data_IF_154765469624
#
_entry.id   IF_154765469624
#
_cell.length_a   1.000
_cell.length_b   1.000
_cell.length_c   1.000
_cell.angle_alpha   90.00
_cell.angle_beta   90.00
_cell.angle_gamma   90.00
#
_symmetry.space_group_name_H-M   'P 1'
#
loop_
_entity.id
_entity.type
_entity.pdbx_description
1 polymer ?
#
# COMPACT_ATOMS: atom_id res chain seq x y z
N UNK A 1 38.23 -40.11 -4.89
CA UNK A 1 36.71 -40.24 -4.44
C UNK A 1 36.51 -40.33 -3.33
N UNK A 2 36.87 -41.11 -2.67
CA UNK A 2 36.93 -41.36 -0.89
C UNK A 2 37.13 -39.99 -0.02
N UNK A 3 38.57 -39.63 -0.58
CA UNK A 3 39.15 -38.56 0.45
C UNK A 3 38.51 -37.21 0.10
N UNK A 4 38.17 -37.05 -0.76
CA UNK A 4 37.36 -35.90 -1.35
C UNK A 4 35.54 -35.59 -0.42
N UNK A 5 35.47 -36.82 -0.28
CA UNK A 5 33.94 -37.00 0.19
C UNK A 5 33.96 -36.60 1.98
N UNK A 6 34.92 -37.06 2.53
CA UNK A 6 35.49 -36.88 3.59
C UNK A 6 35.67 -35.27 4.00
N UNK A 7 36.38 -34.39 3.52
CA UNK A 7 36.88 -33.11 3.66
C UNK A 7 35.48 -32.20 3.44
N UNK A 8 34.72 -33.17 2.61
CA UNK A 8 33.36 -31.94 2.56
C UNK A 8 31.96 -32.39 3.70
N UNK A 9 32.28 -33.34 4.29
CA UNK A 9 31.15 -33.69 5.38
C UNK A 9 32.09 -32.87 6.51
N UNK A 10 33.26 -32.83 6.94
CA UNK A 10 34.01 -31.99 8.16
C UNK A 10 33.50 -30.71 7.81
N UNK A 11 33.61 -30.14 6.67
CA UNK A 11 33.61 -28.47 6.43
C UNK A 11 32.11 -28.10 6.59
N UNK A 12 31.00 -29.34 6.43
CA UNK A 12 29.47 -29.12 6.51
C UNK A 12 29.23 -28.98 8.23
N UNK A 13 29.62 -29.67 8.98
CA UNK A 13 29.60 -29.86 10.67
C UNK A 13 30.10 -28.71 11.38
N UNK A 14 31.67 -28.17 10.76
CA UNK A 14 31.96 -26.83 10.97
C UNK A 14 31.61 -25.91 11.48
N UNK A 15 30.70 -25.47 9.98
CA UNK A 15 29.97 -24.29 9.92
C UNK A 15 28.39 -24.08 10.58
N UNK A 16 28.18 -25.32 11.51
CA UNK A 16 26.68 -25.55 11.22
C UNK A 16 26.55 -25.39 13.06
N UNK A 17 27.50 -25.74 13.57
CA UNK A 17 27.82 -26.03 14.80
C UNK A 17 28.47 -25.15 16.16
N UNK A 18 29.07 -23.99 15.28
CA UNK A 18 29.80 -22.33 15.81
C UNK A 18 28.47 -21.26 16.04
N UNK A 19 27.87 -21.49 15.17
CA UNK A 19 26.41 -20.59 15.63
C UNK A 19 26.03 -21.02 16.65
N UNK A 20 25.67 -22.09 16.94
CA UNK A 20 24.57 -22.42 18.23
C UNK A 20 25.16 -22.57 19.65
N UNK A 21 26.84 -22.76 19.82
CA UNK A 21 27.74 -22.70 20.92
C UNK A 21 27.54 -21.29 21.28
N UNK A 22 27.16 -20.21 21.02
CA UNK A 22 26.98 -18.26 21.60
C UNK A 22 25.79 -18.43 22.57
N UNK A 23 24.92 -19.66 22.83
CA UNK A 23 24.23 -19.34 24.19
C UNK A 23 24.31 -20.09 24.71
N UNK A 24 25.19 -19.73 26.19
CA UNK A 24 25.35 -20.69 27.25
C UNK A 24 27.10 -20.21 27.85
N UNK A 25 26.59 -19.36 29.25
CA UNK A 25 27.50 -19.03 30.28
C UNK A 25 28.43 -17.86 30.05
N UNK A 26 27.86 -16.96 30.98
CA UNK A 26 28.73 -15.03 31.20
C UNK A 26 27.75 -14.20 32.24
N UNK A 27 27.85 -14.66 33.41
CA UNK A 27 27.05 -14.19 34.39
C UNK A 27 27.55 -12.89 35.10
N UNK A 28 27.14 -11.90 35.19
CA UNK A 28 27.14 -10.78 36.75
C UNK A 28 28.55 -9.57 36.49
N UNK A 29 27.73 -8.84 36.35
CA UNK A 29 28.03 -7.68 37.38
C UNK A 29 27.08 -6.94 37.57
N UNK A 30 26.73 -7.02 39.44
CA UNK A 30 25.25 -6.17 39.36
C UNK A 30 25.44 -4.80 39.67
N UNK A 31 24.77 -4.12 39.27
CA UNK A 31 24.31 -2.69 39.69
C UNK A 31 23.33 -2.63 39.99
N UNK A 32 22.51 -2.91 40.87
CA UNK A 32 21.21 -2.78 41.47
C UNK A 32 20.59 -1.22 41.35
N UNK A 33 19.51 -0.70 40.00
CA UNK A 33 19.29 0.01 40.54
C UNK A 33 17.52 0.27 40.61
N UNK A 34 17.00 -0.26 41.88
CA UNK A 34 15.76 -0.42 42.05
C UNK A 34 14.86 0.55 40.97
N UNK A 35 13.80 0.15 40.36
CA UNK A 35 12.80 0.71 39.52
C UNK A 35 11.95 -0.02 40.07
N UNK A 36 10.53 0.31 41.16
CA UNK A 36 9.57 -0.41 41.06
C UNK A 36 8.36 -1.04 40.13
N UNK A 37 7.99 -2.61 40.24
CA UNK A 37 7.36 -2.78 38.72
C UNK A 37 5.89 -1.97 39.11
N UNK A 38 5.65 -0.76 38.62
CA UNK A 38 4.21 -0.59 38.36
C UNK A 38 3.31 -1.40 37.55
N UNK A 39 2.49 -1.84 38.47
CA UNK A 39 1.57 -2.86 38.30
C UNK A 39 0.55 -2.50 37.36
N UNK A 40 0.38 -1.63 36.54
CA UNK A 40 -0.63 -1.29 35.46
C UNK A 40 -0.78 -2.57 34.37
N UNK A 41 -1.91 -3.43 34.98
CA UNK A 41 -2.77 -3.99 34.36
C UNK A 41 -2.89 -3.67 32.79
N UNK A 42 -2.95 -4.16 31.95
CA UNK A 42 -3.37 -2.91 30.42
C UNK A 42 -5.02 -2.99 30.76
N UNK A 43 -5.90 -2.04 31.02
CA UNK A 43 -7.12 -1.83 30.95
C UNK A 43 -7.87 -2.63 30.02
N UNK A 44 -8.84 -3.58 30.59
CA UNK A 44 -9.14 -3.94 29.47
C UNK A 44 -10.06 -3.41 28.83
N UNK A 45 -9.47 -3.45 27.38
CA UNK A 45 -10.49 -3.24 26.19
C UNK A 45 -11.72 -3.27 25.97
N UNK A 46 -12.81 -2.34 25.75
CA UNK A 46 -13.52 -2.33 25.93
C UNK A 46 -14.60 -3.50 24.66
N UNK A 47 -14.19 -4.56 24.62
CA UNK A 47 -14.78 -5.21 23.65
C UNK A 47 -15.82 -4.79 22.83
N UNK A 48 -15.36 -3.85 21.37
CA UNK A 48 -16.91 -3.50 20.84
C UNK A 48 -17.38 -4.82 20.06
N UNK A 49 -18.53 -4.99 20.76
CA UNK A 49 -19.09 -5.54 20.04
C UNK A 49 -19.88 -5.33 18.83
N UNK A 50 -19.64 -6.08 17.63
CA UNK A 50 -19.99 -5.70 16.16
C UNK A 50 -21.33 -6.11 16.08
N UNK A 51 -22.48 -5.03 15.88
CA UNK A 51 -23.82 -5.32 15.72
C UNK A 51 -23.98 -4.94 14.27
N UNK A 52 -24.80 -6.07 13.31
CA UNK A 52 -24.79 -6.12 12.05
C UNK A 52 -26.21 -5.41 11.59
N UNK A 53 -26.97 -5.34 12.33
CA UNK A 53 -28.17 -5.14 12.06
C UNK A 53 -28.37 -3.35 11.32
N UNK A 54 -27.08 -2.52 11.87
CA UNK A 54 -26.93 -1.62 10.68
C UNK A 54 -25.78 -1.19 9.86
N UNK A 55 -25.45 -2.55 9.43
CA UNK A 55 -24.24 -2.56 8.49
C UNK A 55 -24.93 -2.89 6.58
N UNK A 56 -24.38 -1.35 6.02
CA UNK A 56 -24.50 -1.27 4.90
C UNK A 56 -23.58 -2.57 3.82
N UNK A 57 -24.49 -3.14 2.89
CA UNK A 57 -23.92 -4.20 2.60
C UNK A 57 -23.33 -3.78 1.01
N UNK A 58 -22.14 -4.05 0.64
CA UNK A 58 -21.37 -3.28 -0.78
C UNK A 58 -21.91 -5.12 -2.08
N UNK A 59 -21.52 -4.33 -3.28
CA UNK A 59 -22.14 -5.18 -4.16
C UNK A 59 -20.66 -5.14 -5.18
N UNK A 60 -20.18 -6.32 -4.62
CA UNK A 60 -19.12 -6.20 -5.48
C UNK A 60 -18.62 -7.23 -6.60
N UNK A 61 -18.42 -6.74 -7.97
CA UNK A 61 -18.43 -7.44 -9.05
C UNK A 61 -17.48 -7.97 -9.12
N UNK A 62 -17.21 -9.42 -8.65
CA UNK A 62 -16.18 -10.32 -8.87
C UNK A 62 -15.69 -11.02 -9.89
N UNK A 63 -14.61 -10.79 -10.49
CA UNK A 63 -13.67 -10.55 -11.97
C UNK A 63 -13.44 -12.34 -12.35
N UNK A 64 -13.08 -12.64 -11.44
CA UNK A 64 -12.61 -14.22 -11.37
C UNK A 64 -14.35 -15.35 -11.92
N UNK A 65 -15.52 -15.02 -11.30
CA UNK A 65 -16.70 -15.87 -11.17
C UNK A 65 -17.72 -15.18 -12.30
N UNK A 66 -17.51 -13.58 -12.17
CA UNK A 66 -18.27 -12.36 -13.42
C UNK A 66 -19.35 -12.57 -12.17
N UNK A 67 -19.63 -12.83 -11.35
CA UNK A 67 -20.94 -12.45 -10.53
C UNK A 67 -20.75 -11.19 -9.35
N UNK A 68 -21.96 -10.72 -9.29
CA UNK A 68 -22.18 -9.43 -8.01
C UNK A 68 -21.95 -10.50 -6.82
N UNK A 69 -21.12 -10.22 -5.68
CA UNK A 69 -21.00 -10.96 -4.49
C UNK A 69 -21.86 -9.63 -3.47
N UNK A 70 -22.78 -9.97 -2.74
CA UNK A 70 -23.39 -8.93 -1.67
C UNK A 70 -22.42 -9.12 0.13
N UNK A 71 -21.54 -8.22 -0.01
CA UNK A 71 -21.20 -8.63 1.42
C UNK A 71 -21.60 -7.36 2.16
N UNK A 72 -21.40 -7.34 3.57
CA UNK A 72 -21.73 -6.68 4.64
C UNK A 72 -19.93 -5.75 4.40
N UNK A 73 -20.33 -4.31 5.07
CA UNK A 73 -19.49 -3.57 4.78
C UNK A 73 -18.07 -3.88 5.33
N UNK A 74 -18.40 -3.48 6.19
CA UNK A 74 -17.17 -3.89 7.15
C UNK A 74 -16.07 -5.63 6.69
N UNK A 75 -17.10 -6.77 6.54
CA UNK A 75 -16.26 -7.83 5.70
C UNK A 75 -15.51 -7.31 4.45
N UNK A 76 -16.22 -6.43 3.78
CA UNK A 76 -15.79 -5.83 2.75
C UNK A 76 -14.41 -5.26 2.92
N UNK A 77 -14.21 -4.10 3.99
CA UNK A 77 -12.94 -3.34 4.68
C UNK A 77 -12.00 -4.50 4.98
N UNK A 78 -12.42 -5.99 5.75
CA UNK A 78 -11.27 -6.41 6.13
C UNK A 78 -10.45 -7.29 5.17
N UNK A 79 -11.91 -7.72 3.42
CA UNK A 79 -11.20 -8.36 2.34
C UNK A 79 -10.60 -6.81 1.70
N UNK A 80 -10.24 -5.81 1.90
CA UNK A 80 -9.43 -5.05 1.30
C UNK A 80 -8.13 -4.85 1.80
N UNK A 81 -8.39 -4.89 3.20
CA UNK A 81 -7.41 -4.71 3.86
C UNK A 81 -6.36 -5.68 3.74
N UNK A 82 -6.90 -6.82 3.57
CA UNK A 82 -6.05 -8.05 3.55
C UNK A 82 -5.27 -7.91 2.06
N UNK A 83 -6.44 -7.53 1.29
CA UNK A 83 -5.75 -7.77 -0.38
C UNK A 83 -4.45 -6.83 -0.40
N UNK A 84 -5.01 -5.51 0.23
CA UNK A 84 -3.63 -4.16 0.11
C UNK A 84 -2.78 -4.10 1.07
N UNK A 85 -2.59 -4.70 2.00
CA UNK A 85 -1.88 -4.54 3.34
C UNK A 85 -0.84 -5.80 3.38
N UNK A 86 0.38 -5.87 3.82
CA UNK A 86 0.49 -7.20 4.23
C UNK A 86 0.37 -7.44 6.15
N UNK A 87 -0.78 -8.32 6.27
CA UNK A 87 -1.09 -8.81 7.71
C UNK A 87 -0.05 -8.90 8.62
N UNK A 88 1.14 -9.02 8.81
CA UNK A 88 2.65 -8.90 9.24
C UNK A 88 2.89 -7.09 9.46
N UNK A 89 2.52 -6.04 8.79
CA UNK A 89 2.32 -4.58 9.39
C UNK A 89 1.78 -4.20 10.80
N UNK A 90 1.97 -3.60 11.01
CA UNK A 90 1.67 -2.88 12.18
C UNK A 90 0.16 -2.41 12.11
N UNK A 91 -0.23 -2.47 13.86
CA UNK A 91 -1.32 -2.46 13.74
C UNK A 91 -2.30 -1.35 13.52
N UNK A 92 -1.86 -0.42 13.98
CA UNK A 92 -2.11 1.40 13.37
C UNK A 92 -2.12 1.89 12.50
N UNK A 93 -0.97 0.83 11.40
CA UNK A 93 -0.61 0.82 9.62
C UNK A 93 -1.88 0.15 8.98
N UNK A 94 -2.28 -0.69 9.50
CA UNK A 94 -3.34 -1.93 9.11
C UNK A 94 -5.19 -1.25 9.35
N UNK A 95 -5.06 -0.20 10.69
CA UNK A 95 -6.12 0.42 11.39
C UNK A 95 -6.22 2.11 10.26
N UNK A 96 -5.06 2.68 9.81
CA UNK A 96 -5.16 3.69 9.04
C UNK A 96 -5.58 3.26 7.63
N UNK A 97 -5.18 2.38 7.07
CA UNK A 97 -5.65 1.63 5.48
C UNK A 97 -7.14 1.39 6.19
N UNK A 98 -8.03 0.82 7.36
CA UNK A 98 -8.85 0.38 7.35
C UNK A 98 -10.13 1.83 7.15
N UNK A 99 -9.43 2.52 7.76
CA UNK A 99 -9.97 4.48 7.41
C UNK A 99 -10.01 4.37 5.84
N UNK A 100 -8.95 4.44 5.59
CA UNK A 100 -8.92 5.04 3.61
C UNK A 100 -9.63 3.92 2.45
N UNK A 101 -9.82 2.45 2.84
CA UNK A 101 -10.84 2.05 2.59
C UNK A 101 -12.45 1.78 2.84
N UNK A 102 -12.78 2.10 3.93
CA UNK A 102 -14.33 2.49 4.00
C UNK A 102 -14.57 3.99 3.72
N UNK A 103 -13.66 5.11 3.92
CA UNK A 103 -13.80 5.92 3.51
C UNK A 103 -13.75 5.94 1.49
N UNK A 104 -13.18 5.14 0.84
CA UNK A 104 -13.14 4.78 -0.24
C UNK A 104 -14.86 4.08 -0.98
N UNK A 105 -15.02 3.59 0.26
CA UNK A 105 -16.38 2.89 -0.60
C UNK A 105 -17.53 3.32 -0.04
N UNK A 106 -17.53 4.22 0.98
CA UNK A 106 -18.61 5.51 1.15
C UNK A 106 -18.47 6.56 0.08
N UNK A 107 -17.52 7.35 -0.11
CA UNK A 107 -17.35 7.76 -1.44
C UNK A 107 -18.13 7.28 -2.69
N UNK A 108 -18.00 6.12 -2.61
CA UNK A 108 -18.26 5.25 -4.38
C UNK A 108 -19.95 5.35 -4.11
N UNK A 109 -20.64 4.85 -2.77
CA UNK A 109 -22.09 4.47 -2.90
C UNK A 109 -22.40 6.30 -2.91
N UNK A 110 -22.02 6.83 -2.28
CA UNK A 110 -22.46 8.38 -2.20
C UNK A 110 -22.68 9.27 -4.00
N UNK A 111 -21.46 9.00 -4.29
CA UNK A 111 -21.17 9.77 -5.76
C UNK A 111 -20.87 8.42 -6.46
N UNK A 112 -21.42 7.83 -7.05
CA UNK A 112 -20.81 6.26 -7.61
C UNK A 112 -19.88 7.75 -9.15
N UNK A 113 -19.29 6.47 -9.52
CA UNK A 113 -18.27 7.08 -11.07
C UNK A 113 -19.88 6.85 -12.01
N UNK A 114 -18.91 7.56 -13.31
CA UNK A 114 -19.29 7.14 -14.62
C UNK A 114 -19.12 5.61 -15.31
N UNK A 115 -18.63 5.10 -14.27
CA UNK A 115 -18.17 3.64 -14.89
C UNK A 115 -19.39 2.67 -15.04
N UNK A 116 -20.37 2.34 -16.27
CA UNK A 116 -21.00 1.24 -16.13
C UNK A 116 -20.52 -0.08 -15.73
N UNK A 117 -20.98 -0.52 -14.58
CA UNK A 117 -20.00 -1.96 -14.04
C UNK A 117 -21.78 -3.44 -14.22
N UNK A 118 -21.27 -4.49 -14.46
CA UNK A 118 -22.36 -5.47 -14.78
C UNK A 118 -22.89 -5.95 -13.88
N UNK A 119 -24.40 -5.53 -14.38
CA UNK A 119 -25.63 -5.86 -12.90
C UNK A 119 -25.68 -4.98 -12.20
N UNK A 120 -25.96 -5.65 -10.64
CA UNK A 120 -26.39 -4.40 -9.76
C UNK A 120 -25.11 -3.60 -8.83
N UNK A 121 -23.40 -4.14 -9.90
CA UNK A 121 -22.62 -3.68 -8.51
C UNK A 121 -22.32 -2.32 -8.56
N UNK A 122 -21.54 -2.14 -7.31
CA UNK A 122 -21.37 -0.82 -6.95
C UNK A 122 -19.56 -0.65 -7.36
N UNK A 123 -19.08 -1.82 -6.99
CA UNK A 123 -17.36 -1.88 -7.07
C UNK A 123 -16.74 -3.26 -7.93
N UNK A 124 -15.49 -3.23 -8.49
CA UNK A 124 -14.91 -4.34 -8.81
C UNK A 124 -14.03 -4.76 -7.71
N UNK A 125 -13.55 -6.31 -7.70
CA UNK A 125 -12.51 -6.34 -7.15
C UNK A 125 -10.86 -6.73 -7.57
N UNK A 126 -10.85 -5.47 -8.45
CA UNK A 126 -10.02 -5.23 -8.82
C UNK A 126 -9.13 -3.79 -8.86
N UNK A 127 -7.61 -3.25 -9.48
CA UNK A 127 -7.21 -1.70 -8.87
C UNK A 127 -7.81 -0.84 -9.67
N UNK A 128 -8.64 -1.46 -10.67
CA UNK A 128 -10.35 0.11 -10.42
C UNK A 128 -10.56 0.68 -9.45
N UNK A 129 -11.13 -0.22 -8.79
CA UNK A 129 -11.91 0.28 -7.61
C UNK A 129 -10.54 0.17 -6.22
N UNK A 130 -10.56 -1.03 -5.54
CA UNK A 130 -9.60 -1.63 -4.48
C UNK A 130 -9.58 -3.31 -4.92
N UNK A 131 -8.47 -3.98 -4.39
CA UNK A 131 -8.15 -5.29 -4.56
C UNK A 131 -8.73 -5.58 -3.11
N UNK A 132 -9.81 -6.49 -3.49
CA UNK A 132 -10.80 -7.11 -2.75
C UNK A 132 -10.57 -8.32 -2.75
N UNK A 133 -10.42 -9.51 -1.68
CA UNK A 133 -10.21 -10.84 -1.83
C UNK A 133 -11.22 -11.27 -0.83
N UNK A 134 -12.16 -12.21 -1.01
CA UNK A 134 -13.02 -12.91 -0.30
C UNK A 134 -12.33 -13.91 0.54
N UNK A 135 -12.80 -14.04 1.94
CA UNK A 135 -12.73 -15.09 3.18
C UNK A 135 -11.76 -16.48 2.07
N UNK A 136 -12.48 -17.37 1.51
CA UNK A 136 -11.64 -18.36 0.85
C UNK A 136 -10.77 -18.12 -0.20
N UNK A 137 -10.46 -17.24 -0.77
CA UNK A 137 -9.90 -16.38 -1.67
C UNK A 137 -8.19 -16.67 -0.31
N UNK A 138 -8.47 -15.69 0.76
CA UNK A 138 -7.61 -15.59 1.71
C UNK A 138 -7.22 -16.69 2.42
N UNK A 139 -7.74 -17.98 2.89
CA UNK A 139 -7.93 -18.76 3.31
C UNK A 139 -6.50 -19.60 2.46
N UNK A 140 -6.87 -19.47 0.82
CA UNK A 140 -6.19 -20.55 -0.28
C UNK A 140 -4.72 -19.68 -0.27
N UNK A 141 -4.46 -18.46 0.14
CA UNK A 141 -3.40 -17.44 0.16
C UNK A 141 -2.58 -18.12 1.05
N UNK A 142 -3.27 -17.53 2.49
CA UNK A 142 -2.50 -17.54 3.48
C UNK A 142 -1.92 -19.25 4.29
N UNK A 143 -3.02 -20.23 3.93
CA UNK A 143 -3.06 -21.61 4.31
C UNK A 143 -3.30 -21.48 5.19
N UNK A 144 -2.25 -22.13 6.43
CA UNK A 144 -2.12 -22.40 7.74
C UNK A 144 -1.93 -21.07 8.37
N UNK A 145 -1.61 -19.80 8.02
CA UNK A 145 -1.26 -18.57 8.43
C UNK A 145 -2.55 -17.93 8.75
N UNK A 146 -4.04 -18.51 8.21
CA UNK A 146 -4.99 -17.67 7.50
C UNK A 146 -5.49 -17.15 9.11
N UNK A 147 -5.85 -17.85 9.81
CA UNK A 147 -6.88 -18.11 11.52
C UNK A 147 -5.74 -16.78 12.20
N UNK A 148 -4.69 -16.46 12.17
CA UNK A 148 -3.77 -15.38 12.52
C UNK A 148 -4.06 -14.11 11.61
N UNK A 149 -3.57 -14.16 10.79
CA UNK A 149 -3.76 -12.79 9.67
C UNK A 149 -5.19 -12.57 9.74
N UNK A 150 -5.96 -13.45 9.55
CA UNK A 150 -7.30 -12.80 9.64
C UNK A 150 -7.37 -11.95 10.85
N UNK A 151 -7.55 -12.95 11.59
CA UNK A 151 -7.58 -12.17 13.09
C UNK A 151 -7.09 -10.65 13.19
N UNK A 152 -5.99 -10.64 13.16
CA UNK A 152 -5.03 -9.52 13.13
C UNK A 152 -6.01 -8.27 12.37
N UNK A 153 -6.28 -8.45 11.11
CA UNK A 153 -6.89 -7.17 10.15
C UNK A 153 -8.16 -7.41 10.59
N UNK A 154 -8.92 -8.45 11.12
CA UNK A 154 -10.29 -8.02 11.47
C UNK A 154 -9.88 -7.26 12.87
N UNK A 155 -9.18 -7.37 13.38
CA UNK A 155 -9.24 -6.71 14.97
C UNK A 155 -8.97 -5.03 14.73
N UNK A 156 -7.61 -4.67 13.63
CA UNK A 156 -7.66 -3.29 13.11
C UNK A 156 -9.31 -2.72 12.14
N UNK A 157 -9.99 -3.38 11.67
CA UNK A 157 -11.37 -2.95 11.07
C UNK A 157 -12.47 -2.62 12.22
N UNK A 158 -12.19 -3.60 12.91
CA UNK A 158 -13.40 -3.34 14.16
C UNK A 158 -12.71 -2.45 14.88
N UNK A 159 -11.39 -2.35 15.56
CA UNK A 159 -11.10 -1.16 16.39
C UNK A 159 -11.31 0.47 15.58
N UNK A 160 -12.00 0.44 14.40
CA UNK A 160 -11.83 1.62 13.43
C UNK A 160 -13.13 1.42 13.17
N UNK A 161 -14.14 0.14 13.48
CA UNK A 161 -15.42 0.27 12.54
C UNK A 161 -16.09 1.62 12.66
N UNK A 162 -16.85 2.17 11.11
CA UNK A 162 -17.74 3.25 11.17
C UNK A 162 -16.71 4.82 10.91
N UNK A 163 -15.57 4.52 11.25
CA UNK A 163 -14.50 6.05 11.14
C UNK A 163 -14.39 6.07 9.30
N UNK A 164 -14.96 7.64 9.06
CA UNK A 164 -14.10 8.09 7.95
C UNK A 164 -13.17 9.36 7.69
N UNK A 165 -12.17 9.08 6.67
CA UNK A 165 -12.04 10.78 6.53
C UNK A 165 -12.93 11.78 5.79
N UNK A 166 -12.59 13.30 6.11
CA UNK A 166 -13.46 13.93 5.54
C UNK A 166 -12.85 14.53 5.54
N UNK A 167 -13.34 15.95 4.67
CA UNK A 167 -12.89 17.46 4.30
C UNK A 167 -14.08 18.66 3.94
N UNK A 168 -14.03 18.99 4.61
CA UNK A 168 -15.36 19.98 4.93
C UNK A 168 -16.80 19.46 4.59
N UNK A 169 -16.34 18.47 5.46
CA UNK A 169 -17.25 17.24 5.93
C UNK A 169 -17.88 16.62 4.97
N UNK A 170 -17.65 17.06 3.69
CA UNK A 170 -17.82 15.26 2.44
C UNK A 170 -16.06 14.44 2.89
N UNK A 171 -16.73 12.93 2.38
CA UNK A 171 -15.70 12.12 2.58
C UNK A 171 -14.49 12.32 1.04
N UNK A 172 -13.53 12.52 1.42
CA UNK A 172 -12.16 12.70 0.61
C UNK A 172 -12.00 11.50 -0.01
N UNK A 173 -11.46 11.91 -0.99
CA UNK A 173 -10.71 11.06 -2.13
C UNK A 173 -9.42 10.34 -1.29
N UNK A 174 -9.62 9.01 -0.70
CA UNK A 174 -8.74 8.36 0.05
C UNK A 174 -7.86 7.70 -0.72
N UNK A 175 -6.62 8.31 -1.38
CA UNK A 175 -5.93 7.96 -2.16
C UNK A 175 -4.43 7.26 -1.42
N UNK A 176 -4.43 5.83 -1.69
CA UNK A 176 -2.81 5.09 -1.49
C UNK A 176 -1.64 4.20 -2.23
N UNK A 177 -0.85 4.24 -1.58
CA UNK A 177 0.11 3.36 -2.68
C UNK A 177 0.93 2.85 -1.62
N UNK A 178 1.83 1.63 -2.55
CA UNK A 178 2.76 0.87 -1.47
C UNK A 178 3.80 2.11 -1.21
N UNK A 179 4.85 1.69 -1.70
CA UNK A 179 6.00 2.84 -1.24
C UNK A 179 6.34 4.22 -2.02
N UNK A 180 6.93 5.07 -1.52
CA UNK A 180 6.91 6.65 -2.29
C UNK A 180 9.04 6.26 -2.80
N UNK A 181 9.10 7.69 -3.13
CA UNK A 181 10.60 7.37 -3.37
C UNK A 181 11.37 8.57 -2.32
N UNK A 182 10.89 8.38 -0.88
CA UNK A 182 10.66 9.48 -0.14
C UNK A 182 9.66 10.35 0.10
N UNK A 183 9.09 10.89 -1.11
CA UNK A 183 7.99 11.92 -1.04
C UNK A 183 6.69 11.27 -1.38
N UNK A 184 5.90 12.12 -0.87
CA UNK A 184 4.40 11.68 -2.03
C UNK A 184 4.42 12.86 -3.08
N UNK A 185 3.51 12.45 -3.92
CA UNK A 185 2.74 13.74 -4.91
C UNK A 185 1.77 14.54 -4.76
N UNK A 186 1.85 15.98 -4.85
CA UNK A 186 0.92 16.30 -4.89
C UNK A 186 -0.04 15.95 -6.01
N UNK A 187 -1.91 15.93 -5.80
CA UNK A 187 -2.87 15.42 -6.76
C UNK A 187 -2.85 15.88 -8.35
N UNK A 188 -2.50 17.59 -8.38
CA UNK A 188 -2.15 17.76 -9.40
C UNK A 188 -0.90 17.44 -10.69
N UNK A 189 0.06 16.67 -10.05
CA UNK A 189 0.98 16.15 -10.94
C UNK A 189 0.79 14.76 -11.10
N UNK A 190 -0.52 13.97 -10.68
CA UNK A 190 -0.68 12.69 -11.63
C UNK A 190 -2.30 12.87 -12.34
N UNK A 191 -3.09 13.39 -11.30
CA UNK A 191 -4.74 13.89 -11.72
C UNK A 191 -4.50 15.48 -12.22
N UNK A 192 -6.19 15.81 -12.99
CA UNK A 192 -5.67 17.45 -13.61
C UNK A 192 -5.90 18.45 -12.71
N UNK A 193 -6.89 18.20 -11.45
CA UNK A 193 -7.39 18.91 -10.73
C UNK A 193 -6.01 18.78 -9.11
N UNK A 194 -6.42 20.01 -8.65
CA UNK A 194 -5.63 20.03 -7.37
C UNK A 194 -6.43 20.14 -6.61
N UNK A 195 -6.32 18.82 -5.31
CA UNK A 195 -7.05 18.14 -3.72
C UNK A 195 -6.51 18.66 -2.96
N UNK A 196 -7.05 19.76 -1.91
CA UNK A 196 -6.41 20.65 -1.08
C UNK A 196 -5.66 19.18 0.02
N UNK A 197 -6.41 18.49 -0.15
CA UNK A 197 -5.75 17.47 1.51
C UNK A 197 -5.03 16.25 0.72
N UNK A 198 -4.61 16.27 -0.38
CA UNK A 198 -3.43 15.87 -1.02
C UNK A 198 -2.18 16.09 -1.60
N UNK A 199 -1.76 17.06 -0.65
CA UNK A 199 -0.21 17.33 -1.04
C UNK A 199 0.79 16.77 -0.70
N UNK A 200 2.08 16.86 -1.18
CA UNK A 200 3.55 16.21 -1.38
C UNK A 200 3.59 16.46 0.25
N UNK A 201 4.18 15.24 0.86
CA UNK A 201 4.50 15.25 2.29
C UNK A 201 5.45 14.23 2.31
N UNK A 202 6.87 14.56 3.19
CA UNK A 202 7.74 13.40 3.37
C UNK A 202 7.31 12.39 4.09
N UNK A 203 8.32 11.53 3.76
CA UNK A 203 7.83 10.27 3.70
C UNK A 203 8.69 8.96 3.85
N UNK A 204 9.95 9.52 4.39
CA UNK A 204 11.27 9.06 5.13
C UNK A 204 11.61 7.62 5.40
N UNK A 205 10.43 6.88 5.95
CA UNK A 205 10.40 5.70 6.57
C UNK A 205 10.38 4.45 5.20
N UNK A 206 9.69 5.22 4.26
CA UNK A 206 9.77 4.25 2.94
C UNK A 206 11.24 3.40 1.98
N UNK A 207 12.05 4.47 2.33
CA UNK A 207 13.75 3.67 2.45
C UNK A 207 14.14 2.83 2.83
N UNK A 208 12.78 1.92 3.66
CA UNK A 208 13.25 0.55 4.73
C UNK A 208 12.18 -0.29 4.16
N UNK A 209 11.40 -0.37 3.06
CA UNK A 209 10.86 -0.89 2.12
C UNK A 209 11.55 -2.01 0.85
N UNK A 210 11.26 -3.12 1.29
CA UNK A 210 11.75 -3.90 0.23
C UNK A 210 11.65 -3.59 -1.30
N UNK A 211 10.48 -2.83 -1.58
CA UNK A 211 9.67 -2.00 -2.54
C UNK A 211 10.49 -0.82 -3.07
N UNK A 212 11.17 -0.25 -1.93
CA UNK A 212 11.88 1.19 -2.53
C UNK A 212 12.37 1.62 -3.83
N UNK A 213 13.86 0.22 -4.33
CA UNK A 213 13.85 0.38 -5.46
C UNK A 213 13.94 -0.73 -6.33
N UNK A 214 13.93 -0.41 -7.94
CA UNK A 214 13.64 -1.80 -8.61
C UNK A 214 14.00 -1.53 -10.02
N UNK A 215 14.51 -2.25 -10.69
CA UNK A 215 15.41 -2.07 -11.72
C UNK A 215 14.59 -3.41 -12.76
N UNK A 216 13.86 -3.04 -14.16
CA UNK A 216 14.15 -3.22 -15.22
C UNK A 216 14.93 -3.29 -16.46
N UNK A 217 15.28 -4.05 -17.29
CA UNK A 217 15.95 -4.18 -18.48
C UNK A 217 15.05 -4.37 -19.25
N UNK A 218 15.30 -3.45 -20.61
CA UNK A 218 14.57 -3.51 -21.57
C UNK A 218 15.72 -3.90 -23.01
N UNK A 219 15.08 -4.21 -23.89
CA UNK A 219 15.80 -3.72 -25.80
C UNK A 219 15.44 -3.00 -25.85
N UNK A 220 16.49 -2.33 -26.96
CA UNK A 220 16.12 -0.78 -27.43
C UNK A 220 14.58 -1.05 -28.42
N UNK A 221 14.48 -1.95 -29.09
CA UNK A 221 13.27 -2.21 -30.35
C UNK A 221 11.71 -2.76 -29.43
N UNK A 222 12.11 -2.66 -27.63
CA UNK A 222 10.80 -2.75 -26.91
C UNK A 222 10.59 -1.44 -26.75
N UNK A 223 11.71 -0.60 -26.37
CA UNK A 223 11.55 0.76 -25.68
C UNK A 223 11.17 1.66 -26.99
N UNK A 224 11.59 0.90 -27.97
CA UNK A 224 11.25 2.04 -29.51
C UNK A 224 9.63 1.69 -30.07
N UNK A 225 9.38 0.18 -29.42
CA UNK A 225 7.94 -0.34 -29.90
C UNK A 225 6.75 0.50 -29.23
N UNK A 226 7.40 -0.05 -27.89
CA UNK A 226 5.94 0.32 -26.49
C UNK A 226 6.04 2.06 -26.49
N UNK A 227 7.10 3.05 -26.67
CA UNK A 227 6.73 4.32 -26.93
C UNK A 227 6.39 4.87 -28.36
N UNK A 228 7.10 4.10 -29.35
CA UNK A 228 6.24 4.32 -30.49
C UNK A 228 7.57 5.75 -30.77
N UNK A 229 8.94 5.54 -30.80
CA UNK A 229 9.96 6.15 -30.83
C UNK A 229 11.08 5.35 -31.91
N UNK A 230 12.22 6.34 -32.08
CA UNK A 230 13.44 5.58 -32.43
C UNK A 230 14.42 6.17 -32.03
N UNK A 231 15.14 5.15 -30.77
CA UNK A 231 16.36 5.76 -29.83
C UNK A 231 17.25 6.09 -30.94
N UNK A 232 18.19 7.33 -30.56
CA UNK A 232 19.22 7.55 -31.62
C UNK A 232 20.77 6.42 -31.32
N UNK A 233 21.09 6.88 -32.41
CA UNK A 233 22.19 6.06 -32.43
C UNK A 233 23.81 6.35 -31.51
N UNK A 234 23.98 7.67 -30.48
CA UNK A 234 24.67 7.98 -29.82
C UNK A 234 24.78 7.16 -28.38
N UNK A 235 23.78 6.29 -28.46
CA UNK A 235 23.66 5.17 -26.91
C UNK A 235 23.03 6.57 -25.98
N UNK A 236 22.20 6.90 -26.25
CA UNK A 236 21.05 7.91 -25.26
C UNK A 236 19.72 7.07 -25.27
N UNK A 237 18.70 6.91 -24.30
CA UNK A 237 17.75 6.98 -24.53
C UNK A 237 16.91 8.27 -24.15
N UNK A 238 16.82 9.15 -23.75
CA UNK A 238 15.92 10.53 -23.82
C UNK A 238 17.10 11.16 -22.64
N UNK A 239 16.39 12.52 -22.14
CA UNK A 239 16.28 13.36 -21.41
C UNK A 239 15.09 13.93 -20.65
N UNK A 240 15.40 13.33 -18.82
CA UNK A 240 14.59 14.07 -18.24
C UNK A 240 14.61 15.34 -17.91
N UNK A 241 13.45 16.15 -18.17
CA UNK A 241 13.33 17.65 -18.43
C UNK A 241 12.93 18.47 -17.45
N UNK A 242 11.70 17.91 -16.86
CA UNK A 242 11.60 18.33 -15.54
C UNK A 242 11.13 16.94 -14.34
N UNK A 243 11.34 17.37 -12.87
CA UNK A 243 10.82 16.34 -11.83
C UNK A 243 9.54 17.51 -11.26
N UNK A 244 8.57 16.78 -10.45
CA UNK A 244 7.58 17.36 -9.42
C UNK A 244 8.20 18.03 -8.33
N UNK A 245 7.71 18.47 -7.83
CA UNK A 245 8.52 18.85 -5.90
C UNK A 245 8.25 17.12 -5.39
N UNK A 246 7.43 16.29 -5.83
CA UNK A 246 7.61 14.52 -4.88
C UNK A 246 9.06 13.93 -5.60
N UNK A 247 9.25 14.82 -6.70
CA UNK A 247 10.53 13.79 -6.95
C UNK A 247 10.64 13.13 -8.34
N UNK A 248 9.12 12.59 -8.17
CA UNK A 248 8.84 11.99 -9.55
C UNK A 248 9.26 12.82 -11.22
N UNK A 249 9.02 11.97 -12.33
CA UNK A 249 9.52 12.41 -13.74
C UNK A 249 8.13 13.16 -14.15
N UNK A 250 8.15 14.47 -13.97
CA UNK A 250 7.10 15.32 -14.42
C UNK A 250 7.12 15.23 -16.13
N UNK A 251 8.24 15.50 -17.16
CA UNK A 251 8.29 15.70 -18.59
C UNK A 251 9.62 15.13 -18.60
N UNK A 252 9.59 14.37 -20.31
CA UNK A 252 10.64 13.85 -20.46
C UNK A 252 10.25 13.71 -22.30
N UNK A 253 12.01 13.68 -22.77
CA UNK A 253 12.05 13.50 -24.05
C UNK A 253 12.63 12.11 -24.44
N UNK A 254 11.94 11.76 -25.27
CA UNK A 254 12.26 10.48 -26.03
C UNK A 254 12.57 10.16 -27.39
N UNK A 255 13.20 10.14 -28.79
CA UNK A 255 13.50 10.17 -29.88
C UNK A 255 12.59 11.14 -30.09
N UNK A 256 12.83 12.54 -29.65
CA UNK A 256 12.16 13.86 -30.15
C UNK A 256 10.73 13.58 -29.80
N UNK A 257 10.06 12.97 -29.37
CA UNK A 257 8.86 13.06 -28.61
C UNK A 257 9.10 13.90 -26.94
N UNK A 258 7.92 14.55 -26.79
CA UNK A 258 7.70 14.38 -24.85
C UNK A 258 6.78 13.63 -24.56
N UNK A 259 6.85 13.15 -23.45
CA UNK A 259 6.02 12.22 -22.64
C UNK A 259 5.97 12.83 -21.06
N UNK A 260 4.75 12.52 -20.34
CA UNK A 260 5.03 12.28 -19.04
C UNK A 260 5.89 11.16 -18.75
N UNK A 261 6.24 11.41 -17.21
CA UNK A 261 6.42 10.68 -16.61
C UNK A 261 5.62 9.12 -16.00
N UNK A 262 4.50 9.84 -15.89
CA UNK A 262 3.22 8.78 -15.92
C UNK A 262 2.89 7.95 -17.10
N UNK A 263 3.58 8.86 -17.98
CA UNK A 263 3.08 7.67 -20.01
C UNK A 263 4.32 6.69 -19.63
N UNK A 264 5.15 7.53 -19.31
CA UNK A 264 6.80 6.64 -19.47
C UNK A 264 5.93 5.08 -18.86
N UNK A 265 5.86 5.42 -17.57
CA UNK A 265 5.37 4.19 -16.85
C UNK A 265 4.41 3.35 -16.83
N UNK A 266 3.26 3.81 -17.71
CA UNK A 266 2.16 3.05 -18.03
C UNK A 266 2.41 1.98 -19.01
N UNK A 267 3.60 3.24 -20.31
CA UNK A 267 3.62 2.10 -21.37
C UNK A 267 4.87 0.92 -21.10
N UNK A 268 5.72 1.78 -20.09
CA UNK A 268 6.78 0.63 -19.68
C UNK A 268 6.53 -0.59 -18.54
N UNK A 269 5.38 -0.10 -17.78
CA UNK A 269 4.65 -0.96 -16.46
C UNK A 269 5.61 -1.06 -16.15
N UNK A 270 6.46 0.09 -15.25
CA UNK A 270 7.11 0.10 -14.24
C UNK A 270 7.06 0.49 -12.98
N UNK A 271 7.54 0.39 -11.83
CA UNK A 271 6.86 0.29 -10.40
C UNK A 271 6.21 1.95 -10.22
N UNK A 272 6.50 3.13 -10.30
CA UNK A 272 6.88 4.49 -10.27
C UNK A 272 7.24 5.26 -11.61
N UNK A 273 6.85 6.36 -12.01
CA UNK A 273 7.21 7.31 -12.71
C UNK A 273 8.46 8.17 -11.81
N UNK A 274 9.31 7.45 -10.66
CA UNK A 274 10.65 7.90 -10.48
C UNK A 274 11.44 6.88 -11.02
N UNK A 275 12.10 7.84 -12.11
CA UNK A 275 12.95 6.70 -12.64
C UNK A 275 14.28 7.47 -13.12
N UNK A 276 15.48 6.54 -13.45
CA UNK A 276 16.49 7.04 -14.02
C UNK A 276 17.02 5.95 -15.37
N UNK A 277 17.27 6.30 -16.75
CA UNK A 277 17.57 5.13 -16.93
C UNK A 277 18.89 5.23 -17.90
N UNK A 278 19.55 4.15 -18.22
CA UNK A 278 21.14 4.09 -18.81
C UNK A 278 20.66 2.76 -20.02
N UNK A 279 21.65 3.15 -21.38
CA UNK A 279 21.72 2.58 -22.11
C UNK A 279 22.75 1.41 -22.43
N UNK A 280 22.95 0.83 -22.21
CA UNK A 280 24.41 0.13 -22.56
C UNK A 280 24.07 -1.15 -23.52
N UNK A 281 24.51 -0.86 -25.05
CA UNK A 281 24.43 -1.33 -26.25
C UNK A 281 23.41 -1.30 -26.32
N UNK A 282 22.68 -2.70 -26.65
CA UNK A 282 21.04 -2.91 -26.94
C UNK A 282 20.20 -3.31 -25.80
N UNK A 283 21.05 -2.80 -24.82
CA UNK A 283 19.64 -2.47 -23.50
C UNK A 283 19.80 -1.56 -22.66
N UNK A 284 18.54 -1.26 -22.17
CA UNK A 284 17.66 -0.06 -21.56
C UNK A 284 17.63 -0.72 -19.81
N UNK A 285 18.69 0.01 -19.12
CA UNK A 285 18.14 -0.27 -18.36
C UNK A 285 17.30 0.81 -17.32
N UNK A 286 16.61 0.45 -16.39
CA UNK A 286 15.47 1.56 -16.25
C UNK A 286 15.58 1.26 -14.50
N UNK A 287 15.93 2.16 -13.70
CA UNK A 287 16.27 2.15 -12.16
C UNK A 287 14.99 2.91 -11.90
N UNK A 288 13.64 2.62 -10.88
CA UNK A 288 12.91 3.01 -10.36
C UNK A 288 13.10 3.17 -8.75
N UNK A 289 12.86 3.98 -8.29
CA UNK A 289 12.27 4.53 -6.48
C UNK A 289 10.91 4.74 -6.52
N UNK A 290 10.12 3.91 -5.56
CA UNK A 290 9.04 3.93 -4.79
C UNK A 290 8.16 2.66 -5.87
N UNK A 291 6.94 2.28 -5.15
CA UNK A 291 6.07 1.93 -6.28
C UNK A 291 4.49 2.16 -6.12
N UNK A 292 3.97 2.43 -7.09
CA UNK A 292 2.55 2.91 -6.77
C UNK A 292 2.67 4.86 -7.40
N UNK A 293 1.32 5.18 -7.50
CA UNK A 293 1.11 6.34 -7.63
C UNK A 293 1.75 8.08 -7.57
N UNK A 294 1.66 7.05 -6.16
CA UNK A 294 2.53 8.61 -5.20
C UNK A 294 1.56 9.62 -4.28
N UNK A 295 0.63 9.58 -4.41
CA UNK A 295 -0.47 10.62 -4.15
C UNK A 295 -0.89 9.89 -3.05
N UNK A 296 -0.72 10.56 -1.91
CA UNK A 296 -2.06 10.15 -0.53
C UNK A 296 -0.82 9.59 0.30
N UNK A 297 -1.82 8.39 1.30
CA UNK A 297 -0.76 7.51 1.97
C UNK A 297 0.09 6.74 1.59
N UNK A 298 1.16 6.94 1.96
CA UNK A 298 2.27 5.68 1.87
C UNK A 298 1.78 4.41 2.61
N UNK A 299 1.65 2.86 1.90
CA UNK A 299 1.17 2.23 3.13
C UNK A 299 2.46 1.09 3.74
N UNK A 300 4.22 1.62 3.41
CA UNK A 300 5.47 1.49 3.97
C UNK A 300 5.64 2.31 4.76
N UNK A 301 5.50 3.84 4.47
CA UNK A 301 5.47 4.71 5.05
C UNK A 301 4.61 4.64 6.81
N UNK A 302 2.82 4.12 6.36
CA UNK A 302 2.29 4.27 7.57
C UNK A 302 2.80 3.18 8.41
N UNK A 303 3.24 2.18 7.58
CA UNK A 303 3.87 0.97 8.89
C UNK A 303 5.44 1.81 9.43
N UNK A 304 6.01 2.40 8.51
CA UNK A 304 7.03 3.06 9.16
C UNK A 304 6.74 4.31 10.49
N UNK A 305 6.04 4.66 10.39
CA UNK A 305 5.31 5.72 11.27
C UNK A 305 4.78 5.13 13.01
N UNK A 306 3.82 3.70 12.11
CA UNK A 306 3.18 3.28 13.20
C UNK A 306 4.33 2.50 13.94
N UNK A 307 6.06 1.90 13.48
CA UNK A 307 6.90 1.56 14.35
C UNK A 307 7.77 2.65 15.18
N UNK A 308 7.59 3.71 14.81
CA UNK A 308 7.47 4.71 15.52
C UNK A 308 6.73 5.12 16.85
N UNK A 309 5.70 4.06 17.11
CA UNK A 309 4.83 4.54 17.86
C UNK A 309 3.84 5.61 17.66
N UNK A 310 3.79 5.91 16.88
CA UNK A 310 2.36 7.26 16.32
C UNK A 310 1.19 5.98 16.06
N UNK A 311 0.04 6.52 16.35
CA UNK A 311 -1.45 6.05 16.12
C UNK A 311 -1.98 6.52 14.88
N UNK A 312 -3.13 5.74 14.03
CA UNK A 312 -3.31 5.93 13.32
C UNK A 312 -3.98 7.13 12.66
N UNK A 313 -4.61 7.93 13.90
CA UNK A 313 -4.57 9.31 13.54
C UNK A 313 -3.74 10.22 12.81
N UNK A 314 -2.58 10.18 13.96
CA UNK A 314 -1.38 10.70 12.99
C UNK A 314 -1.32 9.95 11.86
N UNK A 315 -1.11 8.71 11.73
CA UNK A 315 -0.78 8.60 10.18
C UNK A 315 -1.71 9.08 9.28
N UNK A 316 -3.08 9.18 9.35
CA UNK A 316 -3.89 9.65 8.45
C UNK A 316 -3.81 11.28 8.46
N UNK A 317 -3.52 11.96 9.30
CA UNK A 317 -3.59 13.40 8.95
C UNK A 317 -2.00 13.81 8.73
N UNK A 318 -0.93 12.85 8.80
CA UNK A 318 0.23 12.97 7.80
C UNK A 318 0.23 13.02 6.50
N UNK A 319 -0.31 11.87 5.80
CA UNK A 319 -0.75 12.01 4.58
C UNK A 319 -2.22 12.75 3.66
N UNK A 320 -3.10 13.40 4.39
CA UNK A 320 -4.16 13.53 4.36
C UNK A 320 -4.29 15.12 4.91
N UNK A 321 -3.99 16.14 4.30
CA UNK A 321 -3.62 17.67 5.39
C UNK A 321 -5.15 18.26 5.41
N UNK A 322 -5.92 18.52 6.73
CA UNK A 322 -6.93 18.91 6.65
C UNK A 322 -7.88 18.39 6.88
N UNK A 323 -8.24 17.22 7.01
CA UNK A 323 -8.63 16.05 7.12
C UNK A 323 -9.37 15.66 8.47
N UNK A 324 -10.59 15.38 8.76
CA UNK A 324 -11.33 15.15 9.90
C UNK A 324 -11.17 13.79 9.95
N UNK A 325 -11.77 12.64 11.00
CA UNK A 325 -12.28 11.38 11.17
C UNK A 325 -13.81 11.28 12.03
N UNK A 326 -14.25 10.92 11.05
CA UNK A 326 -16.24 10.80 11.08
C UNK A 326 -16.65 9.87 11.62
N UNK A 327 -17.69 9.49 11.99
CA UNK A 327 -18.54 8.51 11.72
C UNK A 327 -19.47 8.33 11.33
N UNK A 328 -19.61 7.30 9.81
CA UNK A 328 -20.38 7.15 9.00
C UNK A 328 -21.64 7.31 8.98
N UNK A 329 -22.31 7.06 10.38
CA UNK A 329 -23.93 7.59 10.79
C UNK A 329 -23.91 8.46 9.98
N UNK A 330 -23.07 9.54 10.34
CA UNK A 330 -23.46 11.60 9.64
C UNK A 330 -23.75 11.18 8.54
N UNK A 331 -23.71 10.36 7.32
CA UNK A 331 -24.15 10.10 5.92
C UNK A 331 -25.31 9.43 5.79
N UNK A 332 -25.95 8.50 7.54
CA UNK A 332 -27.05 7.22 6.53
C UNK A 332 -28.35 8.25 6.22
N UNK A 333 -28.74 9.18 6.25
CA UNK A 333 -29.65 9.83 5.58
C UNK A 333 -29.38 10.01 4.09
N UNK A 334 -28.29 10.20 3.81
CA UNK A 334 -28.13 10.46 2.38
C UNK A 334 -27.48 8.93 1.39
N UNK A 335 -27.75 8.33 2.32
CA UNK A 335 -26.84 7.37 1.43
C UNK A 335 -28.77 6.31 1.34
N UNK A 336 -29.72 6.41 2.47
CA UNK A 336 -31.27 6.18 2.36
C UNK A 336 -31.60 6.47 1.40
N UNK A 337 -31.62 7.93 0.94
CA UNK A 337 -32.24 8.52 0.17
C UNK A 337 -31.51 8.26 -1.47
N UNK A 338 -30.40 7.79 -1.75
CA UNK A 338 -30.07 7.28 -3.13
C UNK A 338 -30.72 5.83 -3.18
N UNK A 339 -30.92 5.11 -1.77
CA UNK A 339 -31.89 3.33 -2.42
C UNK A 339 -33.36 3.40 -2.51
N UNK A 340 -33.64 4.53 -2.35
CA UNK A 340 -35.23 4.55 -2.94
C UNK A 340 -35.16 5.42 -4.49
#
# INVERSE_FOLDING_TARGET
MKRLLIIATILCTVVLIIPTMMVLIGDRSTQTTTLEPTNQKPAVSNQVTYEPQADVSIQVFRSSTEQVEVVPLEEYVVGVVASEMPATFEMEALKAQALTARTYILRQMLEPGDVELPGDAMVTDTVMHQVYQGKEELKSRWGGDFEQNYARIKEAVLQTQGQVLTYEGEPITAAFFSTSNGFTENSEDYWPNPIPYLRSVESPWDERSPEFTSEKVFTKAEVEQKLGVSLPGDGTVGSITARTDGGRVATVSVGGKEFSGREIRDKLELNSSDFDWQRQGDQVVIKTRGWGHGVGMSQYGADGMAKEGKNYEEIVHHYYQGVSIQSMESYEAKLTARAE
#
